data_IF_259021316059
#
_entry.id   IF_259021316059
#
_cell.length_a   1.000
_cell.length_b   1.000
_cell.length_c   1.000
_cell.angle_alpha   90.00
_cell.angle_beta   90.00
_cell.angle_gamma   90.00
#
_symmetry.space_group_name_H-M   'P 1'
#
loop_
_entity.id
_entity.type
_entity.pdbx_description
1 polymer ?
#
# COMPACT_ATOMS: atom_id res chain seq x y z
N UNK A 1 4.32 -1.53 -19.11
CA UNK A 1 4.64 -1.10 -17.52
C UNK A 1 4.66 0.53 -17.01
N UNK A 2 5.15 1.20 -17.58
CA UNK A 2 5.53 2.59 -17.45
C UNK A 2 4.25 3.40 -17.17
N UNK A 3 2.55 3.12 -17.86
CA UNK A 3 1.30 3.30 -17.24
C UNK A 3 1.42 2.86 -15.47
N UNK A 4 1.39 1.77 -15.23
CA UNK A 4 1.43 1.06 -13.82
C UNK A 4 2.46 1.70 -13.03
N UNK A 5 3.34 2.20 -13.42
CA UNK A 5 4.41 2.90 -12.63
C UNK A 5 4.10 4.59 -12.37
N UNK A 6 3.00 5.16 -13.37
CA UNK A 6 3.17 6.35 -13.25
C UNK A 6 1.39 6.25 -12.28
N UNK A 7 0.77 5.44 -12.78
CA UNK A 7 -0.38 5.34 -11.73
C UNK A 7 0.15 4.99 -10.50
N UNK A 8 0.61 4.10 -10.01
CA UNK A 8 1.58 3.90 -9.04
C UNK A 8 1.80 5.27 -7.94
N UNK A 9 2.44 5.83 -8.83
CA UNK A 9 3.14 7.16 -8.15
C UNK A 9 1.69 8.22 -7.33
N UNK A 10 1.01 8.12 -8.23
CA UNK A 10 -0.16 9.07 -8.59
C UNK A 10 -1.40 8.49 -7.29
N UNK A 11 -1.40 6.89 -6.98
CA UNK A 11 -1.97 6.54 -5.88
C UNK A 11 -0.81 6.35 -4.57
N UNK A 12 0.53 6.29 -4.69
CA UNK A 12 0.90 6.52 -3.53
C UNK A 12 1.45 7.92 -3.10
N UNK A 13 1.61 8.70 -3.81
CA UNK A 13 2.05 10.70 -4.02
C UNK A 13 0.85 11.03 -3.26
N UNK A 14 -0.57 11.45 -4.10
CA UNK A 14 -2.13 11.54 -3.57
C UNK A 14 -2.04 11.68 -1.78
N UNK A 15 -2.34 10.48 -1.43
CA UNK A 15 -2.57 10.00 -0.06
C UNK A 15 -1.51 10.90 1.06
N UNK A 16 -0.09 10.75 0.51
CA UNK A 16 0.49 11.78 1.21
C UNK A 16 1.03 13.33 1.32
N UNK A 17 0.05 13.71 -0.28
CA UNK A 17 -0.06 15.10 -0.18
C UNK A 17 -0.77 15.57 0.51
N UNK A 18 -2.08 15.04 0.48
CA UNK A 18 -3.14 15.06 0.97
C UNK A 18 -2.88 15.21 2.61
N UNK A 19 -2.47 13.88 3.27
CA UNK A 19 -2.46 14.10 4.87
C UNK A 19 -1.43 14.95 5.03
N UNK A 20 -0.16 15.32 4.79
CA UNK A 20 0.64 16.34 4.54
C UNK A 20 -0.26 18.24 4.79
N UNK A 21 -0.74 18.18 3.90
CA UNK A 21 -1.43 19.40 3.75
C UNK A 21 -2.77 19.80 4.53
N UNK A 22 -3.15 18.59 4.66
CA UNK A 22 -4.53 18.70 5.99
C UNK A 22 -3.51 18.84 7.20
N UNK A 23 -2.26 18.51 7.63
CA UNK A 23 -1.34 18.73 8.75
C UNK A 23 -1.19 19.68 8.89
N UNK A 24 -0.39 20.46 7.91
CA UNK A 24 0.45 21.66 7.46
C UNK A 24 -0.60 23.10 7.65
N UNK A 25 -1.86 22.75 7.21
CA UNK A 25 -2.92 23.44 7.28
C UNK A 25 -3.68 24.06 8.43
N UNK A 26 -3.58 23.29 9.60
CA UNK A 26 -4.14 23.17 10.36
C UNK A 26 -5.43 22.90 10.65
N UNK A 27 -6.11 22.38 9.84
CA UNK A 27 -7.19 22.11 9.61
C UNK A 27 -7.80 21.22 10.15
N UNK A 28 -9.25 22.30 11.67
CA UNK A 28 -9.66 22.07 12.63
C UNK A 28 -10.68 20.77 12.29
N UNK A 29 -11.34 20.51 10.90
CA UNK A 29 -12.05 19.26 10.69
C UNK A 29 -11.82 18.62 10.07
N UNK A 30 -9.91 18.17 9.95
CA UNK A 30 -9.44 17.21 9.41
C UNK A 30 -10.36 16.14 8.02
N UNK A 31 -11.14 16.90 7.61
CA UNK A 31 -11.50 16.59 6.00
C UNK A 31 -10.46 16.06 5.45
N UNK A 32 -9.66 17.19 4.83
CA UNK A 32 -8.53 16.66 3.95
C UNK A 32 -7.57 15.58 4.35
N UNK A 33 -6.95 15.34 5.72
CA UNK A 33 -6.63 14.22 6.43
C UNK A 33 -7.47 12.89 5.96
N UNK A 34 -8.69 12.94 6.51
CA UNK A 34 -9.22 12.04 6.41
C UNK A 34 -9.69 11.26 5.04
N UNK A 35 -9.93 12.23 3.99
CA UNK A 35 -9.55 11.92 2.32
C UNK A 35 -8.22 11.53 2.52
N UNK A 36 -7.09 11.46 2.62
CA UNK A 36 -5.70 11.15 1.78
C UNK A 36 -5.62 9.53 3.09
N UNK A 37 -6.25 9.74 3.98
CA UNK A 37 -6.10 7.76 4.58
C UNK A 37 -7.63 7.00 3.87
N UNK A 38 -8.74 7.58 3.48
CA UNK A 38 -9.52 7.29 2.49
C UNK A 38 -8.43 6.40 1.40
N UNK A 39 -7.94 7.46 0.38
CA UNK A 39 -7.53 7.20 -0.57
C UNK A 39 -6.02 6.15 -0.18
N UNK A 40 -5.82 5.78 0.36
CA UNK A 40 -5.07 4.98 0.76
C UNK A 40 -6.08 3.52 0.50
N UNK A 41 -6.67 3.65 0.96
CA UNK A 41 -7.83 2.12 0.82
C UNK A 41 -7.27 1.72 -0.48
N UNK A 42 -7.57 3.00 -1.49
CA UNK A 42 -7.96 3.07 -2.92
C UNK A 42 -6.37 2.59 -3.08
N UNK A 43 -5.38 3.38 -2.79
CA UNK A 43 -3.67 2.64 -2.99
C UNK A 43 -3.90 1.45 -2.71
N UNK A 44 -3.99 0.86 -1.93
CA UNK A 44 -3.90 -0.51 -1.84
C UNK A 44 -4.63 -1.48 -2.41
N UNK A 45 -5.47 -1.24 -2.71
CA UNK A 45 -6.93 -2.10 -3.63
C UNK A 45 -5.63 -1.59 -4.96
N UNK A 46 -5.42 -0.62 -5.54
CA UNK A 46 -4.57 -0.58 -6.70
C UNK A 46 -3.27 -1.53 -6.64
N UNK A 47 -3.14 -1.46 -5.51
CA UNK A 47 -1.29 -2.27 -5.60
C UNK A 47 -1.55 -3.77 -6.11
N UNK A 48 -2.94 -4.21 -5.35
CA UNK A 48 -2.81 -5.68 -4.95
C UNK A 48 -3.59 -6.08 -6.35
N UNK A 49 -4.55 -5.47 -6.82
CA UNK A 49 -5.28 -6.03 -7.95
C UNK A 49 -3.37 -5.67 -8.98
N UNK A 50 -2.94 -4.70 -9.58
CA UNK A 50 -1.79 -4.91 -10.32
C UNK A 50 -0.58 -6.15 -10.46
N UNK A 51 -0.50 -6.12 -8.85
CA UNK A 51 0.50 -7.06 -8.60
C UNK A 51 0.32 -8.27 -8.58
N UNK A 52 -1.09 -8.99 -8.50
CA UNK A 52 -1.23 -10.04 -9.16
C UNK A 52 -1.31 -10.60 -10.29
N UNK A 53 -2.01 -9.31 -10.88
CA UNK A 53 -1.95 -9.31 -12.61
C UNK A 53 -0.61 -9.38 -13.07
N UNK A 54 0.51 -8.77 -12.24
CA UNK A 54 1.83 -8.44 -12.97
C UNK A 54 2.66 -10.49 -12.40
N UNK A 55 2.07 -10.83 -11.39
CA UNK A 55 2.02 -11.83 -11.09
C UNK A 55 1.59 -13.06 -11.92
N UNK A 56 0.29 -12.98 -12.70
CA UNK A 56 0.08 -14.30 -13.40
C UNK A 56 0.71 -13.77 -14.56
N UNK A 57 1.59 -12.54 -15.18
CA UNK A 57 1.90 -12.43 -16.54
C UNK A 57 3.23 -12.73 -16.16
N UNK A 58 4.23 -12.85 -14.86
CA UNK A 58 5.42 -13.37 -14.74
C UNK A 58 5.65 -14.30 -13.11
N UNK A 59 5.00 -15.22 -13.46
CA UNK A 59 4.91 -16.02 -12.46
C UNK A 59 6.45 -16.14 -11.93
N UNK A 60 7.87 -16.66 -12.10
CA UNK A 60 8.48 -16.87 -11.87
C UNK A 60 8.93 -15.73 -11.16
N UNK A 61 9.21 -14.29 -10.82
CA UNK A 61 9.30 -13.30 -10.51
C UNK A 61 9.51 -13.34 -9.21
N UNK A 62 10.43 -13.53 -8.52
CA UNK A 62 10.46 -13.31 -6.97
C UNK A 62 10.11 -12.22 -5.66
N UNK A 63 10.11 -11.28 -6.93
CA UNK A 63 9.94 -10.20 -6.14
C UNK A 63 8.52 -9.89 -5.94
N UNK A 64 8.04 -10.28 -7.10
CA UNK A 64 6.13 -9.89 -7.21
C UNK A 64 5.93 -11.13 -6.46
N UNK A 65 6.37 -12.37 -6.40
CA UNK A 65 6.07 -13.45 -5.14
C UNK A 65 6.17 -12.84 -3.56
N UNK A 66 7.14 -12.11 -3.61
CA UNK A 66 7.51 -11.80 -2.12
C UNK A 66 6.41 -10.27 -1.71
N UNK A 67 5.91 -9.83 -2.63
CA UNK A 67 4.81 -9.07 -2.58
C UNK A 67 3.44 -9.39 -2.29
N UNK A 68 3.20 -10.66 -3.09
CA UNK A 68 1.95 -11.36 -2.76
C UNK A 68 2.00 -11.71 -1.78
N UNK A 69 3.05 -12.65 -0.97
CA UNK A 69 3.23 -12.90 -0.09
C UNK A 69 3.22 -12.36 0.64
N UNK A 70 3.85 -11.34 1.24
CA UNK A 70 3.49 -9.94 2.44
C UNK A 70 1.95 -9.44 2.25
N UNK A 71 1.33 -9.04 1.52
CA UNK A 71 -0.15 -9.05 1.32
C UNK A 71 -0.76 -9.82 1.86
N UNK A 72 -0.39 -11.36 1.64
CA UNK A 72 -1.27 -12.83 2.16
C UNK A 72 -1.16 -12.44 3.53
N UNK A 73 0.28 -12.25 3.75
CA UNK A 73 0.55 -12.00 5.48
C UNK A 73 -0.23 -10.98 6.48
N UNK A 74 -0.13 -9.91 5.84
CA UNK A 74 -0.76 -8.89 5.68
C UNK A 74 -2.12 -9.38 6.59
N UNK A 75 -2.95 -9.84 5.75
CA UNK A 75 -4.45 -9.89 5.86
C UNK A 75 -4.79 -11.06 6.95
N UNK A 76 -3.85 -11.97 6.54
CA UNK A 76 -3.83 -13.07 7.93
C UNK A 76 -3.60 -12.45 8.86
N UNK A 77 -2.29 -11.55 9.17
CA UNK A 77 -2.31 -11.15 10.50
C UNK A 77 -2.86 -10.10 11.03
N UNK A 78 -3.63 -9.53 10.69
CA UNK A 78 -4.68 -8.70 10.67
C UNK A 78 -5.60 -9.71 10.99
N UNK A 79 -6.21 -10.44 10.26
CA UNK A 79 -7.59 -11.31 10.81
C UNK A 79 -7.08 -11.73 12.35
N UNK A 80 -6.79 -12.73 11.96
CA UNK A 80 -5.70 -13.63 13.55
C UNK A 80 -5.90 -12.40 14.50
N UNK A 81 -5.20 -11.36 14.72
CA UNK A 81 -4.93 -10.40 15.83
C UNK A 81 -6.19 -10.10 15.79
N UNK A 82 -7.41 -9.37 15.18
CA UNK A 82 -8.72 -8.79 15.63
C UNK A 82 -9.51 -9.97 15.59
N UNK A 83 -9.22 -11.12 15.92
CA UNK A 83 -10.72 -12.09 15.93
C UNK A 83 -10.07 -12.51 17.33
N UNK A 84 -8.75 -12.94 17.60
CA UNK A 84 -8.23 -13.87 18.50
C UNK A 84 -7.35 -13.86 19.47
N UNK A 85 -6.40 -12.86 18.96
CA UNK A 85 -4.82 -12.56 20.11
C UNK A 85 -5.60 -10.93 20.75
N UNK A 86 -5.80 -9.86 19.38
CA UNK A 86 -5.77 -8.80 19.82
C UNK A 86 -5.05 -8.30 20.26
N UNK A 87 -3.63 -8.48 20.89
CA UNK A 87 -2.27 -7.87 20.81
C UNK A 87 -2.44 -6.30 20.14
N UNK A 88 -1.83 -5.38 21.48
CA UNK A 88 -1.86 -3.97 21.27
C UNK A 88 -0.74 -3.34 20.41
N UNK A 89 0.55 -4.71 20.70
CA UNK A 89 1.50 -4.04 19.58
C UNK A 89 1.75 -4.55 18.08
N UNK A 90 0.32 -5.50 17.81
CA UNK A 90 0.64 -5.95 16.95
C UNK A 90 -0.16 -4.90 15.71
N UNK A 91 -1.33 -4.37 16.30
CA UNK A 91 -2.09 -2.95 15.51
C UNK A 91 -0.69 -2.02 14.95
N UNK A 92 0.44 -1.78 16.30
CA UNK A 92 1.65 -0.97 15.45
C UNK A 92 2.03 -1.30 14.72
N UNK A 93 2.33 -2.40 14.61
CA UNK A 93 3.02 -3.68 13.38
C UNK A 93 2.14 -3.45 12.40
N UNK A 94 1.15 -3.73 12.32
CA UNK A 94 0.00 -3.65 11.10
C UNK A 94 -0.30 -2.86 10.48
N UNK A 95 -0.17 -1.36 11.11
CA UNK A 95 -0.10 0.10 10.65
C UNK A 95 0.94 0.31 9.82
N UNK A 96 2.06 0.08 9.89
CA UNK A 96 3.42 0.24 9.35
C UNK A 96 3.64 -1.05 8.19
N UNK A 97 3.09 -2.35 8.02
CA UNK A 97 3.18 -3.29 7.04
C UNK A 97 2.92 -2.71 5.70
N UNK A 98 1.15 -1.93 5.85
CA UNK A 98 1.00 -1.19 3.94
C UNK A 98 2.16 -0.39 3.21
N UNK A 99 2.85 0.13 4.28
CA UNK A 99 3.10 1.54 4.09
C UNK A 99 4.62 0.66 3.25
N UNK A 100 5.48 -0.63 4.48
CA UNK A 100 6.51 -0.89 3.39
C UNK A 100 5.98 -1.41 2.10
N UNK A 101 5.03 -2.39 2.10
CA UNK A 101 4.52 -3.16 0.89
C UNK A 101 4.45 -1.83 -0.18
N UNK A 102 3.69 -1.20 0.45
CA UNK A 102 3.76 0.12 -0.77
C UNK A 102 4.90 0.54 -1.71
N UNK A 103 5.67 0.81 -0.84
CA UNK A 103 6.89 1.31 -0.83
C UNK A 103 8.04 -0.09 -1.80
N UNK A 104 7.80 -1.32 -1.87
CA UNK A 104 7.78 -2.31 -1.89
C UNK A 104 7.65 -2.58 -3.35
N UNK A 105 6.55 -1.93 -3.79
CA UNK A 105 5.70 -2.28 -4.99
C UNK A 105 5.86 -1.07 -5.62
N UNK A 106 6.23 -0.07 -5.15
CA UNK A 106 6.83 0.88 -5.99
C UNK A 106 8.04 1.09 -6.52
N UNK A 107 8.94 0.35 -5.95
CA UNK A 107 10.54 -0.09 -6.41
C UNK A 107 10.60 -1.04 -7.50
N UNK A 108 9.13 -2.54 -7.30
CA UNK A 108 9.13 -3.37 -8.19
C UNK A 108 8.72 -2.59 -9.39
N UNK A 109 7.63 -1.66 -9.93
CA UNK A 109 6.96 -1.26 -10.61
C UNK A 109 7.98 0.10 -11.38
N UNK A 110 8.68 0.73 -10.82
CA UNK A 110 9.97 1.38 -10.98
C UNK A 110 10.80 0.78 -11.94
N UNK A 111 11.95 -0.35 -11.75
CA UNK A 111 12.52 -0.85 -12.18
C UNK A 111 11.73 -1.70 -13.49
N UNK A 112 10.57 -2.43 -13.50
CA UNK A 112 10.05 -3.31 -14.32
C UNK A 112 9.58 -2.15 -15.55
N UNK A 113 9.13 -0.64 -15.16
CA UNK A 113 9.29 0.47 -16.32
C UNK A 113 10.15 1.60 -16.88
N UNK A 114 11.37 0.82 -16.65
CA UNK A 114 12.59 1.57 -16.75
C UNK A 114 13.67 0.45 -17.41
N UNK A 115 13.44 -1.08 -17.45
CA UNK A 115 13.83 -1.80 -17.92
C UNK A 115 13.77 -2.32 -19.45
#
# INVERSE_FOLDING_TARGET
MKAINYLNYFFVGTPFILILFGLLSNESSGNITGSGFLFLILTGLFQVIFGIKMLIDEPKDKNLQYYITGVCFFFVLWFINGFILNYQILYFILFVIPIILAIFFSTITYKKAHQ
#
